data_IF_189838942723
#
_entry.id   IF_189838942723
#
_cell.length_a   1.000
_cell.length_b   1.000
_cell.length_c   1.000
_cell.angle_alpha   90.00
_cell.angle_beta   90.00
_cell.angle_gamma   90.00
#
_symmetry.space_group_name_H-M   'P 1'
#
loop_
_entity.id
_entity.type
_entity.pdbx_description
1 polymer ?
#
# COMPACT_ATOMS: atom_id res chain seq x y z
N UNK A 1 -18.94 -4.80 -4.77
CA UNK A 1 -17.51 -5.01 -6.06
C UNK A 1 -17.74 -3.88 -7.38
N UNK A 2 -18.46 -4.11 -7.94
CA UNK A 2 -18.55 -2.69 -9.29
C UNK A 2 -18.88 -1.61 -8.50
N UNK A 3 -19.50 -1.40 -7.91
CA UNK A 3 -19.23 0.21 -7.62
C UNK A 3 -18.24 0.56 -6.91
N UNK A 4 -17.03 -0.04 -6.45
CA UNK A 4 -15.74 0.41 -5.98
C UNK A 4 -15.17 0.83 -7.03
N UNK A 5 -15.03 -0.32 -8.10
CA UNK A 5 -13.89 -0.18 -9.27
C UNK A 5 -14.49 0.99 -9.92
N UNK A 6 -15.99 1.03 -10.54
CA UNK A 6 -16.94 2.38 -10.89
C UNK A 6 -15.94 3.59 -10.47
N UNK A 7 -16.37 3.77 -8.97
CA UNK A 7 -15.31 5.10 -8.35
C UNK A 7 -13.90 5.30 -8.50
N UNK A 8 -13.34 4.27 -8.55
CA UNK A 8 -11.72 4.39 -8.66
C UNK A 8 -11.31 4.70 -10.18
N UNK A 9 -12.02 4.19 -11.75
CA UNK A 9 -12.23 4.63 -12.49
C UNK A 9 -12.41 6.28 -12.71
N UNK A 10 -13.74 6.43 -12.08
CA UNK A 10 -14.38 7.71 -12.49
C UNK A 10 -12.80 8.82 -11.25
N UNK A 11 -12.77 8.10 -10.49
CA UNK A 11 -11.14 8.87 -9.54
C UNK A 11 -9.64 9.30 -10.38
N UNK A 12 -9.47 7.64 -11.16
CA UNK A 12 -8.60 8.02 -12.44
C UNK A 12 -8.57 9.18 -13.24
N UNK A 13 -10.06 9.11 -14.26
CA UNK A 13 -10.29 10.06 -14.99
C UNK A 13 -10.23 11.54 -14.34
N UNK A 14 -10.68 11.75 -13.47
CA UNK A 14 -10.95 12.90 -12.66
C UNK A 14 -9.76 13.48 -12.47
N UNK A 15 -8.74 12.39 -11.82
CA UNK A 15 -7.22 12.64 -11.85
C UNK A 15 -6.45 12.98 -13.33
N UNK A 16 -6.94 12.26 -13.96
CA UNK A 16 -6.09 12.81 -14.93
C UNK A 16 -6.75 13.67 -15.78
N UNK A 17 -7.89 14.66 -16.09
CA UNK A 17 -8.37 15.67 -16.47
C UNK A 17 -7.68 16.92 -15.91
N UNK A 18 -7.37 16.49 -14.23
CA UNK A 18 -6.85 17.91 -13.35
C UNK A 18 -4.85 17.78 -13.25
N UNK A 19 -4.77 16.53 -14.21
CA UNK A 19 -3.14 16.60 -13.89
C UNK A 19 -2.65 17.90 -14.51
N UNK A 20 -2.61 18.57 -15.25
CA UNK A 20 -2.25 19.61 -15.66
C UNK A 20 -2.22 20.88 -14.84
N UNK A 21 -2.88 20.60 -13.78
CA UNK A 21 -2.93 21.88 -12.61
C UNK A 21 -2.32 22.27 -11.76
N UNK A 22 -1.57 22.78 -10.99
CA UNK A 22 -0.60 22.75 -10.51
C UNK A 22 -1.04 22.66 -8.50
N UNK A 23 -2.36 22.08 -8.99
CA UNK A 23 -2.90 21.27 -7.68
C UNK A 23 -2.03 20.41 -6.98
N UNK A 24 -1.20 19.82 -7.21
CA UNK A 24 -0.39 18.82 -6.50
C UNK A 24 -0.31 18.50 -5.66
N UNK A 25 0.18 19.33 -4.87
CA UNK A 25 1.04 19.92 -3.55
C UNK A 25 -0.40 19.92 -2.86
N UNK A 26 -1.12 20.16 -3.09
CA UNK A 26 -2.89 20.27 -2.22
C UNK A 26 -3.38 18.58 -1.82
N UNK A 27 -2.78 18.52 -3.38
CA UNK A 27 -3.41 16.54 -3.28
C UNK A 27 -2.84 15.71 -2.59
N UNK A 28 -1.33 15.83 -2.57
CA UNK A 28 -0.48 15.31 -1.71
C UNK A 28 -0.52 15.71 -0.46
N UNK A 29 -0.76 16.61 0.45
CA UNK A 29 -1.34 17.30 1.55
C UNK A 29 -2.65 16.17 1.91
N UNK A 30 -3.81 16.80 1.44
CA UNK A 30 -5.29 15.94 1.59
C UNK A 30 -4.79 14.79 1.33
N UNK A 31 -4.25 13.98 0.90
CA UNK A 31 -3.44 12.32 0.93
C UNK A 31 -3.15 12.15 2.56
N UNK A 32 -2.05 12.60 2.45
CA UNK A 32 -1.15 12.55 3.88
C UNK A 32 -2.06 12.32 5.29
N UNK A 33 -3.23 13.80 5.31
CA UNK A 33 -4.16 13.84 6.31
C UNK A 33 -4.93 12.70 6.21
N UNK A 34 -5.33 12.12 5.16
CA UNK A 34 -6.01 10.78 4.90
C UNK A 34 -5.63 9.98 5.24
N UNK A 35 -4.78 9.60 4.73
CA UNK A 35 -3.95 7.87 5.68
C UNK A 35 -3.94 8.33 7.31
N UNK A 36 -3.58 9.65 7.91
CA UNK A 36 -3.10 9.95 9.35
C UNK A 36 -4.53 9.34 10.04
N UNK A 37 -5.48 10.26 9.38
CA UNK A 37 -7.37 9.87 10.03
C UNK A 37 -7.50 8.56 9.51
N UNK A 38 -7.34 7.74 8.34
CA UNK A 38 -7.90 6.37 8.15
C UNK A 38 -7.12 5.61 9.39
N UNK A 39 -5.41 5.89 9.43
CA UNK A 39 -4.80 5.08 10.24
C UNK A 39 -5.04 5.45 11.83
N UNK A 40 -5.71 6.51 12.07
CA UNK A 40 -6.32 6.86 13.84
C UNK A 40 -7.67 5.94 13.64
N UNK A 41 -8.69 5.73 12.64
CA UNK A 41 -10.19 5.39 12.53
C UNK A 41 -9.48 3.70 12.82
N UNK A 42 -8.29 3.39 11.79
CA UNK A 42 -8.42 2.00 11.99
C UNK A 42 -7.44 1.43 13.44
N UNK A 43 -6.55 2.59 13.83
CA UNK A 43 -6.35 2.10 15.35
C UNK A 43 -7.37 2.26 16.51
N UNK A 44 -8.83 2.67 16.48
CA UNK A 44 -10.03 2.75 17.10
C UNK A 44 -10.46 1.28 17.24
N UNK A 45 -10.69 0.90 15.62
CA UNK A 45 -11.54 -0.17 15.32
C UNK A 45 -11.10 -1.27 15.90
N UNK A 46 -9.43 -1.24 15.66
CA UNK A 46 -8.91 -2.48 15.82
C UNK A 46 -8.64 -2.59 17.70
N UNK A 47 -8.05 -1.12 18.08
CA UNK A 47 -8.69 -1.21 19.18
C UNK A 47 -9.89 -1.34 20.24
N UNK A 48 -10.62 -1.14 19.99
CA UNK A 48 -12.32 -1.55 20.51
C UNK A 48 -12.53 -2.91 20.34
N UNK A 49 -11.57 -3.82 19.24
CA UNK A 49 -12.38 -5.09 19.25
C UNK A 49 -11.20 -6.33 19.92
N UNK A 50 -12.04 -6.56 20.76
CA UNK A 50 -11.21 -7.74 22.14
C UNK A 50 -10.86 -8.88 21.26
N UNK A 51 -11.51 -9.34 20.56
CA UNK A 51 -11.14 -10.49 19.55
C UNK A 51 -9.25 -10.35 18.73
N UNK A 52 -9.40 -9.20 18.30
CA UNK A 52 -8.27 -8.59 17.47
C UNK A 52 -7.29 -8.34 18.73
N UNK A 53 -7.79 -8.08 19.76
CA UNK A 53 -6.85 -7.19 20.78
C UNK A 53 -5.97 -8.57 21.49
N UNK A 54 -7.41 -9.85 21.92
CA UNK A 54 -6.23 -10.61 22.93
C UNK A 54 -6.08 -11.61 21.94
N UNK A 55 -6.07 -11.51 20.39
CA UNK A 55 -4.77 -12.16 19.12
C UNK A 55 -3.90 -11.48 18.59
N UNK A 56 -4.05 -10.42 18.94
CA UNK A 56 -3.03 -9.33 18.75
C UNK A 56 -1.09 -9.86 18.30
N UNK A 57 -0.99 -10.92 19.43
CA UNK A 57 0.20 -11.44 19.40
C UNK A 57 0.46 -12.32 18.39
N UNK A 58 -0.67 -13.42 18.05
CA UNK A 58 -0.46 -14.16 17.15
C UNK A 58 -0.70 -13.11 16.13
N UNK A 59 -1.02 -12.34 15.66
CA UNK A 59 -1.55 -11.51 14.74
C UNK A 59 -0.33 -10.79 13.96
N UNK A 60 0.26 -9.90 15.47
CA UNK A 60 1.27 -9.88 14.92
C UNK A 60 3.05 -10.81 14.27
N UNK A 61 2.89 -11.82 15.05
CA UNK A 61 3.96 -12.56 14.97
C UNK A 61 3.41 -13.45 13.19
N UNK A 62 2.51 -13.15 13.07
CA UNK A 62 2.39 -13.65 11.56
C UNK A 62 2.52 -12.89 10.53
N UNK A 63 2.06 -11.31 10.83
CA UNK A 63 2.28 -10.44 10.19
C UNK A 63 3.57 -10.07 9.93
N UNK A 64 4.56 -10.21 10.66
CA UNK A 64 6.09 -10.05 10.68
C UNK A 64 6.51 -11.00 9.92
N UNK A 65 6.44 -12.07 10.02
CA UNK A 65 6.62 -13.51 8.97
C UNK A 65 6.10 -13.32 7.83
N UNK A 66 4.80 -12.21 7.71
CA UNK A 66 4.47 -12.48 6.43
C UNK A 66 5.37 -11.61 5.96
N UNK A 67 5.09 -9.90 6.45
CA UNK A 67 6.24 -9.48 5.79
C UNK A 67 7.33 -9.65 5.46
N UNK A 68 7.98 -10.01 6.22
CA UNK A 68 9.59 -10.71 6.36
C UNK A 68 9.83 -11.54 4.78
N UNK A 69 8.75 -12.45 4.68
CA UNK A 69 8.94 -13.05 3.25
C UNK A 69 8.56 -12.87 2.61
N UNK A 70 7.79 -12.02 2.13
CA UNK A 70 7.24 -11.07 1.26
C UNK A 70 8.38 -10.11 0.64
N UNK A 71 9.14 -9.43 1.42
CA UNK A 71 10.02 -8.79 1.20
C UNK A 71 11.46 -9.29 0.79
N UNK A 72 11.94 -10.43 1.15
CA UNK A 72 12.94 -10.98 0.64
C UNK A 72 12.43 -11.86 -0.22
N UNK A 73 11.66 -12.51 -0.80
CA UNK A 73 10.70 -12.91 -1.86
C UNK A 73 10.92 -11.87 -3.21
N UNK A 74 10.46 -10.62 -2.76
CA UNK A 74 10.18 -9.45 -3.50
C UNK A 74 11.98 -9.24 -4.18
N UNK A 75 12.79 -9.08 -3.26
CA UNK A 75 13.97 -8.73 -3.15
C UNK A 75 15.01 -9.68 -4.47
N UNK A 76 14.69 -11.26 -4.28
CA UNK A 76 15.12 -12.57 -4.39
C UNK A 76 14.80 -12.36 -5.89
N UNK A 77 13.58 -12.20 -6.22
CA UNK A 77 13.01 -11.73 -7.91
C UNK A 77 13.62 -11.34 -8.39
N UNK A 78 13.41 -9.95 -7.65
CA UNK A 78 13.96 -8.43 -8.42
C UNK A 78 15.77 -8.82 -8.51
N UNK A 79 16.65 -9.30 -7.62
CA UNK A 79 17.56 -10.06 -7.64
C UNK A 79 17.97 -10.70 -9.49
N UNK A 80 17.05 -11.85 -9.46
CA UNK A 80 17.44 -12.87 -10.10
C UNK A 80 16.92 -12.18 -11.51
N UNK A 81 15.92 -11.42 -12.19
CA UNK A 81 15.20 -10.31 -12.60
C UNK A 81 16.78 -9.75 -13.00
N UNK A 82 17.16 -8.89 -12.34
CA UNK A 82 18.83 -8.07 -12.53
C UNK A 82 20.14 -9.50 -13.22
N UNK A 83 20.18 -10.16 -12.96
CA UNK A 83 21.14 -11.47 -13.16
C UNK A 83 20.54 -11.77 -14.55
N UNK A 84 19.61 -12.21 -14.53
CA UNK A 84 19.33 -12.63 -15.32
C UNK A 84 19.47 -11.57 -16.99
N UNK A 85 19.06 -10.97 -16.71
CA UNK A 85 18.11 -9.37 -17.97
C UNK A 85 19.34 -8.83 -18.28
N UNK A 86 19.79 -8.08 -17.14
CA UNK A 86 21.10 -6.85 -17.06
C UNK A 86 22.39 -7.09 -17.18
N UNK A 87 22.71 -8.25 -16.80
CA UNK A 87 23.69 -8.79 -16.30
C UNK A 87 24.53 -9.25 -17.57
N UNK A 88 23.78 -9.75 -18.61
CA UNK A 88 23.87 -10.64 -19.71
C UNK A 88 24.18 -9.47 -20.83
N UNK A 89 24.41 -7.84 -20.73
CA UNK A 89 24.53 -6.86 -21.42
C UNK A 89 25.92 -6.02 -21.67
N UNK A 90 26.83 -6.54 -20.60
CA UNK A 90 28.12 -6.06 -19.78
C UNK A 90 29.06 -7.27 -20.35
N UNK A 91 28.69 -8.08 -20.99
CA UNK A 91 29.79 -9.00 -21.62
C UNK A 91 29.83 -8.64 -22.99
#
# INVERSE_FOLDING_TARGET
MLTVISCMVIGILTGYVLRKRHIAGLVGKLISVAIVLLLFFLGISVGTNKDIINNLSTIGVNAVLISFAATMGSVLVSWLVYVIWFKSKES
#
